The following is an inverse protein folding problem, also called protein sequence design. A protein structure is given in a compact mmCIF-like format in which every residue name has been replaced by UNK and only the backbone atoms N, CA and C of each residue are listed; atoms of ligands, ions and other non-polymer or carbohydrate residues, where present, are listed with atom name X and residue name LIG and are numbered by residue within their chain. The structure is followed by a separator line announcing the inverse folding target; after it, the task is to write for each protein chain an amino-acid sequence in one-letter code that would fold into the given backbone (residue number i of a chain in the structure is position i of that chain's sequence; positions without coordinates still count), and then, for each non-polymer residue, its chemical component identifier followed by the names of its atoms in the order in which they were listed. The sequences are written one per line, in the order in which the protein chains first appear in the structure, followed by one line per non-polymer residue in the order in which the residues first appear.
data_IF_346220995672
#
_entry.id   IF_346220995672
#
_cell.length_a   1.000
_cell.length_b   1.000
_cell.length_c   1.000
_cell.angle_alpha   90.00
_cell.angle_beta   90.00
_cell.angle_gamma   90.00
#
_symmetry.space_group_name_H-M   'P 1'
#
loop_
_entity.id
_entity.type
_entity.pdbx_description
1 polymer ?
#
# COMPACT_ATOMS: atom_id res chain seq x y z
N UNK A 1 3.09 -5.63 1.09
CA UNK A 1 1.80 -4.44 1.25
C UNK A 1 2.28 -3.10 1.42
N UNK A 2 3.29 -2.55 1.71
CA UNK A 2 3.91 -1.12 1.10
C UNK A 2 3.36 -0.85 0.01
N UNK A 3 3.85 -1.99 -1.30
CA UNK A 3 3.57 -1.42 -2.62
C UNK A 3 1.64 -1.38 -2.88
N UNK A 4 1.03 -1.92 -2.55
CA UNK A 4 -0.49 -1.79 -2.17
C UNK A 4 -0.87 -0.18 -1.33
N UNK A 5 -0.23 -0.32 -0.21
CA UNK A 5 -0.41 0.84 0.54
C UNK A 5 0.04 2.43 -0.38
N UNK A 6 0.87 2.23 -1.44
CA UNK A 6 1.56 3.45 -1.43
C UNK A 6 0.56 3.43 -3.20
N UNK A 7 -0.15 2.34 -3.88
CA UNK A 7 -0.99 2.59 -5.09
C UNK A 7 -2.28 2.75 -4.57
N UNK A 8 -2.74 2.36 -3.32
CA UNK A 8 -4.05 2.72 -3.08
C UNK A 8 -4.24 4.88 -2.59
N UNK A 9 -3.14 5.03 -2.01
CA UNK A 9 -2.78 6.59 -1.55
C UNK A 9 -3.20 7.25 -3.08
N UNK A 10 -2.16 6.55 -3.69
CA UNK A 10 -1.79 6.92 -5.13
C UNK A 10 -2.95 7.51 -5.75
N UNK A 11 -4.13 6.33 -6.07
CA UNK A 11 -5.16 6.35 -6.69
C UNK A 11 -5.97 7.31 -5.84
N UNK A 12 -6.10 7.24 -4.41
CA UNK A 12 -7.10 8.40 -3.77
C UNK A 12 -6.53 9.67 -3.73
N UNK A 13 -5.48 10.23 -3.84
CA UNK A 13 -4.34 11.48 -4.25
C UNK A 13 -5.04 12.18 -5.43
N UNK A 14 -5.37 11.33 -6.52
CA UNK A 14 -5.65 11.64 -7.58
C UNK A 14 -6.70 12.77 -7.72
N UNK A 15 -6.90 14.15 -8.55
CA UNK A 15 -7.76 15.19 -8.54
C UNK A 15 -8.92 14.32 -8.72
N UNK A 16 -9.46 13.76 -9.58
CA UNK A 16 -10.70 12.72 -9.58
C UNK A 16 -11.12 12.09 -8.51
N UNK A 17 -10.22 11.81 -7.40
CA UNK A 17 -10.84 10.92 -6.68
C UNK A 17 -11.30 11.65 -5.49
N UNK A 18 -9.82 12.60 -5.06
CA UNK A 18 -10.33 13.78 -3.81
C UNK A 18 -9.42 15.32 -4.60
N UNK A 19 -10.30 16.21 -4.51
CA UNK A 19 -9.65 17.02 -4.50
C UNK A 19 -8.26 17.92 -3.42
N UNK A 20 -7.41 18.27 -3.86
CA UNK A 20 -6.29 18.80 -3.06
C UNK A 20 -6.07 18.24 -2.62
N UNK A 21 -5.41 16.88 -2.97
CA UNK A 21 -4.35 15.82 -2.45
C UNK A 21 -3.39 15.58 -3.04
N UNK A 22 -2.70 16.39 -3.89
CA UNK A 22 -1.95 16.06 -5.37
C UNK A 22 -0.80 15.80 -4.30
N UNK A 23 -0.52 16.32 -3.16
CA UNK A 23 0.74 15.70 -2.42
C UNK A 23 0.73 14.70 -1.83
N UNK A 24 0.03 14.17 -1.55
CA UNK A 24 -0.81 12.44 -1.13
C UNK A 24 -0.38 11.63 -2.51
N UNK A 25 -0.70 12.14 -3.86
CA UNK A 25 -0.54 11.11 -5.23
C UNK A 25 0.73 11.31 -5.26
N UNK A 26 1.87 12.53 -4.85
CA UNK A 26 3.28 12.58 -5.53
C UNK A 26 4.40 11.92 -4.64
N UNK A 27 3.99 11.74 -3.12
CA UNK A 27 4.81 11.12 -2.60
C UNK A 27 4.29 9.17 -2.75
N UNK A 28 3.23 8.69 -2.82
CA UNK A 28 3.23 7.70 -2.45
C UNK A 28 3.05 7.00 -4.26
N UNK A 29 3.01 7.92 -5.59
CA UNK A 29 3.56 7.38 -6.69
C UNK A 29 5.03 7.09 -6.63
N UNK A 30 5.96 8.20 -6.14
CA UNK A 30 7.31 7.88 -6.12
C UNK A 30 7.35 6.90 -5.36
N UNK A 31 6.91 6.33 -3.62
CA UNK A 31 6.92 5.47 -3.45
C UNK A 31 6.44 4.11 -3.76
N UNK A 32 5.76 4.11 -4.71
CA UNK A 32 4.88 2.73 -5.69
C UNK A 32 6.39 2.56 -6.49
N UNK A 33 6.91 3.92 -6.92
CA UNK A 33 7.74 3.78 -8.15
C UNK A 33 8.96 2.59 -7.71
N UNK A 34 9.19 2.92 -6.21
CA UNK A 34 10.81 2.62 -5.26
C UNK A 34 10.21 1.33 -5.16
N UNK A 35 9.40 0.77 -4.55
CA UNK A 35 9.11 -0.54 -3.90
C UNK A 35 8.79 -1.56 -5.16
N UNK A 36 7.66 -1.04 -6.16
CA UNK A 36 8.00 -2.10 -7.72
C UNK A 36 9.68 -1.79 -7.74
N UNK A 37 10.25 -1.31 -8.31
CA UNK A 37 12.27 -1.14 -8.53
C UNK A 37 12.22 -2.21 -7.71
N UNK A 38 12.23 -2.57 -5.89
CA UNK A 38 12.40 -3.53 -5.22
C UNK A 38 11.96 -4.88 -5.94
N UNK A 39 10.59 -5.02 -5.61
CA UNK A 39 10.13 -6.34 -6.21
C UNK A 39 10.53 -6.90 -7.83
N UNK A 40 10.94 -6.11 -8.77
CA UNK A 40 11.65 -6.68 -9.93
C UNK A 40 13.07 -6.92 -9.48
N UNK A 41 13.76 -6.17 -9.19
CA UNK A 41 15.06 -6.86 -8.51
C UNK A 41 14.63 -8.00 -8.12
N UNK A 42 13.86 -8.75 -6.49
CA UNK A 42 13.82 -9.63 -6.38
C UNK A 42 13.51 -10.58 -7.05
N UNK A 43 12.27 -10.52 -8.00
CA UNK A 43 12.04 -11.07 -8.96
C UNK A 43 12.89 -12.04 -9.62
N UNK A 44 14.09 -11.01 -10.53
CA UNK A 44 14.89 -11.31 -11.20
C UNK A 44 16.11 -11.77 -10.12
N UNK A 45 16.47 -11.82 -9.38
CA UNK A 45 17.62 -12.20 -8.24
C UNK A 45 17.63 -13.24 -7.59
N UNK A 46 15.88 -13.00 -6.83
CA UNK A 46 15.62 -13.83 -5.85
C UNK A 46 15.53 -15.57 -6.04
N UNK A 47 15.63 -16.43 -4.99
CA UNK A 47 15.97 -17.92 -4.72
C UNK A 47 14.70 -17.76 -5.44
N UNK A 48 14.32 -19.35 -6.39
CA UNK A 48 13.21 -19.86 -7.19
C UNK A 48 11.99 -20.14 -6.41
N UNK A 49 12.08 -20.77 -5.22
CA UNK A 49 10.57 -20.69 -4.13
C UNK A 49 10.14 -19.54 -3.60
N UNK A 50 11.42 -18.53 -3.10
CA UNK A 50 10.65 -17.44 -2.75
C UNK A 50 10.47 -16.00 -3.60
N UNK A 51 10.58 -16.29 -4.77
CA UNK A 51 10.69 -15.56 -6.33
C UNK A 51 8.91 -15.94 -6.77
N UNK A 52 8.38 -17.56 -6.79
CA UNK A 52 6.87 -17.39 -7.16
C UNK A 52 5.96 -16.99 -5.91
N UNK A 53 6.01 -17.39 -4.25
CA UNK A 53 5.89 -16.80 -3.82
C UNK A 53 5.63 -15.18 -3.70
N UNK A 54 6.37 -14.19 -4.14
CA UNK A 54 6.79 -12.95 -4.23
C UNK A 54 5.76 -12.45 -5.73
N UNK A 55 6.14 -13.40 -6.41
CA UNK A 55 5.10 -12.94 -7.50
C UNK A 55 3.57 -13.38 -7.70
N UNK A 56 3.09 -14.56 -7.08
CA UNK A 56 1.83 -14.88 -6.34
C UNK A 56 1.00 -13.43 -5.68
N UNK A 57 2.00 -12.82 -4.78
CA UNK A 57 1.65 -11.84 -3.78
C UNK A 57 1.68 -10.52 -4.30
N UNK A 58 2.76 -10.66 -5.42
CA UNK A 58 2.26 -9.29 -6.72
C UNK A 58 1.31 -9.76 -7.05
N UNK A 59 0.77 -10.50 -7.85
CA UNK A 59 -0.36 -10.76 -8.55
C UNK A 59 -1.77 -10.66 -7.70
N UNK A 60 -2.26 -11.11 -6.15
CA UNK A 60 -3.01 -10.61 -5.12
C UNK A 60 -3.07 -8.91 -5.52
N UNK A 61 -1.72 -8.47 -4.99
CA UNK A 61 -1.67 -6.95 -4.90
C UNK A 61 -2.56 -6.27 -5.43
N UNK A 62 -1.98 -6.66 -7.06
CA UNK A 62 -2.62 -5.93 -8.26
C UNK A 62 -4.10 -6.70 -8.15
N UNK A 63 -4.86 -7.47 -8.22
CA UNK A 63 -5.94 -7.70 -8.60
C UNK A 63 -7.10 -6.86 -7.50
N UNK A 64 -6.38 -7.10 -5.89
CA UNK A 64 -7.39 -6.15 -4.90
C UNK A 64 -6.83 -4.75 -5.19
N UNK A 65 -5.86 -3.95 -5.68
CA UNK A 65 -6.28 -2.57 -6.32
C UNK A 65 -6.77 -2.39 -7.41
N UNK A 66 -7.30 -3.61 -8.43
CA UNK A 66 -8.01 -3.60 -9.31
C UNK A 66 -9.37 -3.39 -8.71
N UNK A 67 -9.46 -4.88 -8.13
CA UNK A 67 -11.21 -4.18 -8.03
C UNK A 67 -11.34 -2.60 -6.84
N UNK A 68 -10.55 -2.17 -6.40
CA UNK A 68 -10.73 -0.66 -5.18
C UNK A 68 -10.82 0.23 -6.41
N UNK A 69 -10.30 0.11 -7.41
CA UNK A 69 -10.13 1.28 -8.54
C UNK A 69 -11.62 0.62 -9.30
N UNK A 70 -11.67 -0.22 -9.95
CA UNK A 70 -12.83 -0.52 -10.49
C UNK A 70 -14.69 -0.16 -9.57
N UNK A 71 -14.59 -0.67 -8.24
CA UNK A 71 -15.38 -0.21 -7.50
C UNK A 71 -15.54 1.05 -7.64
N UNK A 72 -14.76 1.80 -7.34
CA UNK A 72 -14.71 3.34 -7.34
C UNK A 72 -15.12 4.08 -7.92
N UNK A 73 -14.88 3.90 -9.37
CA UNK A 73 -15.19 4.42 -11.06
C UNK A 73 -16.56 3.89 -11.17
N UNK A 74 -16.58 2.81 -10.92
CA UNK A 74 -18.53 2.22 -11.72
C UNK A 74 -19.24 2.31 -11.14
N UNK A 75 -19.40 1.97 -9.53
CA UNK A 75 -20.19 1.92 -8.38
C UNK A 75 -20.64 3.58 -7.77
N UNK A 76 -18.86 4.14 -7.59
CA UNK A 76 -19.70 5.29 -6.70
C UNK A 76 -19.30 6.57 -7.49
N UNK A 77 -19.41 7.55 -6.45
CA UNK A 77 -19.62 9.06 -7.22
C UNK A 77 -19.33 10.34 -6.02
N UNK A 78 -18.89 11.02 -6.85
CA UNK A 78 -18.37 12.22 -5.96
C UNK A 78 -17.94 12.28 -4.39
N UNK A 79 -18.28 12.40 -3.36
CA UNK A 79 -17.94 11.79 -1.74
C UNK A 79 -18.27 10.78 -1.34
N UNK A 80 -18.84 9.81 -2.12
CA UNK A 80 -18.94 8.44 -1.47
C UNK A 80 -17.70 7.76 -2.06
N UNK A 81 -17.15 8.53 -3.48
CA UNK A 81 -15.44 7.55 -3.90
C UNK A 81 -15.09 7.76 -3.27
N UNK A 82 -14.36 9.16 -2.34
CA UNK A 82 -13.78 9.91 -2.11
C UNK A 82 -13.23 9.15 -0.54
N UNK A 83 -15.09 9.03 0.23
CA UNK A 83 -14.64 8.01 1.28
C UNK A 83 -14.41 6.75 1.72
N UNK A 84 -15.00 6.30 0.49
CA UNK A 84 -14.72 4.68 -0.10
C UNK A 84 -13.05 4.85 0.06
N UNK A 85 -12.69 4.94 -1.03
CA UNK A 85 -11.04 5.01 -1.14
C UNK A 85 -10.00 5.66 0.09
N UNK A 86 -10.94 6.55 0.47
CA UNK A 86 -9.58 7.44 1.96
C UNK A 86 -9.69 5.86 2.98
N UNK A 87 -10.94 4.97 3.43
CA UNK A 87 -11.46 4.38 4.03
C UNK A 87 -10.41 3.10 3.57
N UNK A 88 -10.27 2.43 2.75
CA UNK A 88 -9.84 1.72 2.12
C UNK A 88 -7.89 1.82 2.30
N UNK A 89 -7.63 2.95 1.74
CA UNK A 89 -6.15 3.54 2.17
C UNK A 89 -6.09 3.67 3.76
N UNK A 90 -6.67 3.88 4.53
CA UNK A 90 -6.48 3.62 6.10
C UNK A 90 -6.78 2.10 6.54
N UNK A 91 -7.13 1.33 6.23
CA UNK A 91 -7.53 0.06 6.77
C UNK A 91 -5.64 -0.83 6.28
N UNK A 92 -5.23 -0.31 5.00
CA UNK A 92 -4.29 -0.56 4.39
C UNK A 92 -2.59 0.22 5.34
N UNK A 93 -2.82 0.91 5.69
CA UNK A 93 -2.35 1.57 6.32
C UNK A 93 -2.03 1.62 7.64
N UNK A 94 -2.94 1.11 8.12
CA UNK A 94 -3.14 0.49 9.73
C UNK A 94 -2.63 -0.94 9.50
N UNK A 95 -2.66 -1.85 9.01
CA UNK A 95 -2.37 -3.24 8.50
C UNK A 95 -0.12 -2.96 8.45
N UNK A 96 0.20 -1.86 7.86
CA UNK A 96 1.29 -1.61 8.02
C UNK A 96 2.51 -0.96 9.33
N UNK A 97 1.36 -0.79 10.27
CA UNK A 97 1.89 -0.54 11.27
C UNK A 97 2.31 -2.03 11.79
N UNK A 98 1.77 -3.30 12.10
CA UNK A 98 1.48 -4.66 12.21
C UNK A 98 3.90 -4.90 12.16
N UNK A 99 4.60 -4.40 11.28
CA UNK A 99 5.83 -4.49 11.28
C UNK A 99 6.24 -4.10 12.34
N UNK A 100 6.23 -2.41 12.31
CA UNK A 100 7.13 -1.77 13.50
C UNK A 100 6.93 -2.06 15.24
N UNK A 101 5.13 -2.40 15.28
CA UNK A 101 4.60 -3.35 16.50
C UNK A 101 5.84 -4.42 16.66
N UNK A 102 6.09 -5.26 15.94
CA UNK A 102 6.76 -6.24 15.68
C UNK A 102 8.16 -6.47 16.58
N UNK A 103 9.01 -5.13 15.88
CA UNK A 103 10.14 -4.85 16.70
C UNK A 103 10.33 -4.04 17.72
N UNK A 104 8.90 -2.95 18.45
CA UNK A 104 9.32 -2.68 19.19
C UNK A 104 8.63 -3.83 20.81
N UNK A 105 8.25 -5.04 20.23
CA UNK A 105 7.91 -6.24 21.18
C UNK A 105 8.76 -7.32 21.49
N UNK A 106 10.05 -7.11 20.18
CA UNK A 106 10.89 -7.84 21.08
C UNK A 106 12.25 -7.12 21.01
N UNK A 107 12.13 -5.96 21.56
CA UNK A 107 13.14 -5.29 22.09
C UNK A 107 12.84 -5.39 23.49
N UNK A 108 14.04 -5.94 23.92
CA UNK A 108 13.93 -5.64 25.59
C UNK A 108 13.95 -4.10 25.89
N UNK A 109 12.42 -4.11 27.14
CA UNK A 109 12.38 -2.92 27.68
C UNK A 109 13.99 -2.86 28.21
N UNK A 110 14.58 -1.27 28.51
CA UNK A 110 15.63 -1.09 29.20
C UNK A 110 15.38 -0.93 30.45
N UNK A 111 15.68 -1.22 30.56
CA UNK A 111 15.66 -1.54 32.82
C UNK A 111 16.17 -0.08 33.33
N UNK A 112 16.44 0.84 32.08
CA UNK A 112 17.06 2.26 33.26
C UNK A 112 15.16 3.67 33.06
N UNK A 113 14.12 2.31 32.57
CA UNK A 113 13.08 3.73 32.90
C UNK A 113 11.75 3.09 33.69
N UNK A 114 12.06 2.09 34.64
CA UNK A 114 11.58 1.73 36.38
C UNK A 114 12.74 2.01 37.64
#
# INVERSE_FOLDING_TARGET
MTLLNCIVFTWYGLPFVSRNNILIWTINATGGVIEFTYIVIFIIFGPKKERMKVMGLFALIMTVFSAIASISLLALHGNTRKFFCGVAAALFSTVMFASPLSVMKRLPVPLNVI
#
